data_IF_158442790792
#
_entry.id   IF_158442790792
#
_cell.length_a   1.000
_cell.length_b   1.000
_cell.length_c   1.000
_cell.angle_alpha   90.00
_cell.angle_beta   90.00
_cell.angle_gamma   90.00
#
_symmetry.space_group_name_H-M   'P 1'
#
loop_
_entity.id
_entity.type
_entity.pdbx_description
1 polymer ?
#
# COMPACT_ATOMS: atom_id res chain seq x y z
N UNK A 1 -6.46 9.42 -9.45
CA UNK A 1 -5.07 9.64 -8.70
C UNK A 1 -4.86 8.27 -7.92
N UNK A 2 -3.94 7.69 -7.90
CA UNK A 2 -3.36 6.22 -7.30
C UNK A 2 -2.04 6.52 -6.75
N UNK A 3 -2.07 6.59 -5.58
CA UNK A 3 -0.64 6.77 -4.99
C UNK A 3 -0.09 5.77 -4.49
N UNK A 4 1.38 5.67 -4.57
CA UNK A 4 2.03 4.39 -4.10
C UNK A 4 3.68 4.28 -3.72
N UNK A 5 4.20 3.26 -3.22
CA UNK A 5 5.70 3.85 -3.20
C UNK A 5 6.22 2.56 -3.60
N UNK A 6 7.47 2.87 -4.43
CA UNK A 6 8.50 2.13 -5.50
C UNK A 6 9.55 2.11 -4.70
N UNK A 7 10.48 1.17 -5.13
CA UNK A 7 11.99 0.94 -5.37
C UNK A 7 11.98 1.01 -3.30
N UNK A 8 13.06 2.01 -2.77
CA UNK A 8 13.12 2.27 -1.65
C UNK A 8 12.57 3.36 -0.75
N UNK A 9 11.38 2.53 -1.31
CA UNK A 9 9.54 3.27 -0.37
C UNK A 9 10.19 4.89 -1.20
N UNK A 10 10.39 5.37 -2.28
CA UNK A 10 9.61 6.79 -2.98
C UNK A 10 8.42 6.67 -3.33
N UNK A 11 7.95 8.19 -2.90
CA UNK A 11 6.58 8.33 -3.34
C UNK A 11 6.54 8.55 -4.47
N UNK A 12 5.38 7.91 -5.04
CA UNK A 12 4.75 7.98 -6.57
C UNK A 12 3.03 8.05 -6.82
N UNK A 13 3.12 8.48 -8.14
CA UNK A 13 1.64 8.57 -8.82
C UNK A 13 1.84 7.72 -9.96
N UNK A 14 0.45 6.97 -9.83
CA UNK A 14 0.99 5.83 -11.00
C UNK A 14 0.17 6.61 -12.36
N UNK A 15 0.25 6.59 -13.31
CA UNK A 15 -0.23 7.35 -14.54
C UNK A 15 -0.55 6.31 -15.58
N UNK A 16 -1.42 5.59 -15.46
CA UNK A 16 -1.40 4.33 -17.16
C UNK A 16 -0.50 3.28 -16.91
N UNK A 17 0.68 3.31 -17.26
CA UNK A 17 1.79 2.14 -17.24
C UNK A 17 2.91 2.67 -16.86
N UNK A 18 3.39 3.74 -16.18
CA UNK A 18 3.95 4.54 -15.34
C UNK A 18 3.90 5.03 -13.91
N UNK A 19 5.24 5.39 -13.46
CA UNK A 19 4.94 5.90 -11.97
C UNK A 19 5.66 7.46 -12.18
N UNK A 20 5.25 7.88 -11.77
CA UNK A 20 5.87 9.78 -11.65
C UNK A 20 6.34 9.97 -9.72
N UNK A 21 7.74 9.88 -9.84
CA UNK A 21 8.44 9.90 -8.36
C UNK A 21 7.96 11.77 -8.21
N UNK A 22 7.07 11.39 -6.96
CA UNK A 22 6.66 12.82 -6.28
C UNK A 22 7.13 13.06 -4.76
N UNK A 23 8.02 12.53 -4.48
CA UNK A 23 9.10 12.25 -3.10
C UNK A 23 8.92 13.72 -2.39
N UNK A 24 9.21 14.57 -3.54
CA UNK A 24 9.78 16.12 -2.78
C UNK A 24 8.25 16.69 -2.52
N UNK A 25 7.41 16.39 -2.66
CA UNK A 25 6.02 17.23 -2.21
C UNK A 25 5.39 16.78 -0.92
N UNK A 26 6.45 15.34 -0.33
CA UNK A 26 5.96 14.93 0.97
C UNK A 26 7.05 14.71 1.90
N UNK A 27 8.60 16.12 1.26
CA UNK A 27 9.35 16.63 2.28
C UNK A 27 9.08 17.68 3.83
N UNK A 28 8.22 18.31 3.17
CA UNK A 28 7.94 19.07 4.69
C UNK A 28 6.59 18.02 5.27
N UNK A 29 6.69 16.48 5.10
CA UNK A 29 5.50 16.48 6.43
C UNK A 29 6.37 16.21 7.43
N UNK A 30 5.80 16.38 8.71
CA UNK A 30 6.50 15.37 9.59
C UNK A 30 6.46 13.85 9.91
N UNK A 31 7.33 13.15 10.02
CA UNK A 31 7.39 12.18 9.91
C UNK A 31 9.00 11.62 10.63
N UNK A 32 8.19 10.05 11.13
CA UNK A 32 9.88 9.21 11.37
C UNK A 32 10.46 8.86 10.44
N UNK A 33 9.69 8.29 9.23
CA UNK A 33 10.61 7.63 8.08
C UNK A 33 9.38 8.06 7.12
N UNK A 34 10.34 7.56 5.63
CA UNK A 34 9.75 7.70 4.50
C UNK A 34 8.49 7.11 4.26
N UNK A 35 8.53 6.10 4.89
CA UNK A 35 7.19 4.93 4.73
C UNK A 35 5.82 5.41 5.30
N UNK A 36 6.34 6.59 6.15
CA UNK A 36 4.85 6.99 7.13
C UNK A 36 4.34 8.55 6.27
N UNK A 37 5.12 8.92 5.13
CA UNK A 37 4.48 10.35 4.36
C UNK A 37 3.10 9.68 3.82
N UNK A 38 2.63 8.72 3.24
CA UNK A 38 1.44 8.60 2.62
C UNK A 38 0.02 8.50 3.15
N UNK A 39 0.59 8.65 4.85
CA UNK A 39 -0.12 8.88 6.04
C UNK A 39 -0.42 10.04 6.13
N UNK A 40 0.64 10.88 6.46
CA UNK A 40 0.84 12.54 6.86
C UNK A 40 0.22 13.01 5.12
N UNK A 41 0.26 12.65 4.07
CA UNK A 41 -0.39 13.04 2.76
C UNK A 41 -1.82 12.78 2.41
N UNK A 42 -2.52 12.22 3.11
CA UNK A 42 -3.97 11.76 3.63
C UNK A 42 -4.63 12.57 4.12
N UNK A 43 -3.68 12.50 5.70
CA UNK A 43 -4.34 13.42 6.92
C UNK A 43 -4.29 14.99 6.29
N UNK A 44 -3.60 15.27 5.62
CA UNK A 44 -3.69 16.86 5.02
C UNK A 44 -3.72 17.14 3.62
N UNK A 45 -4.63 16.12 2.68
CA UNK A 45 -5.07 16.21 1.73
C UNK A 45 -5.71 17.04 0.87
N UNK A 46 -6.27 17.84 1.25
CA UNK A 46 -6.56 19.39 1.05
C UNK A 46 -5.47 20.37 0.56
N UNK A 47 -4.43 20.32 1.53
CA UNK A 47 -3.24 21.39 1.37
C UNK A 47 -2.01 20.35 0.37
N UNK A 48 -2.06 19.13 -0.22
CA UNK A 48 -1.29 18.50 -0.36
C UNK A 48 -1.94 18.32 -2.05
N UNK A 49 -3.47 18.43 -2.33
CA UNK A 49 -3.55 17.77 -3.31
C UNK A 49 -3.44 18.41 -4.79
N UNK A 50 -3.31 19.75 -4.64
CA UNK A 50 -2.27 20.50 -5.80
C UNK A 50 -1.00 20.81 -6.12
N UNK A 51 0.11 20.14 -5.21
CA UNK A 51 1.06 20.28 -5.16
C UNK A 51 1.34 18.98 -5.86
N UNK A 52 0.03 17.83 -5.26
CA UNK A 52 0.40 16.37 -5.75
C UNK A 52 0.35 16.58 -7.30
N UNK A 53 -0.79 17.04 -8.00
CA UNK A 53 -1.46 16.87 -9.22
C UNK A 53 -0.42 17.62 -10.34
N UNK A 54 0.07 18.95 -9.73
CA UNK A 54 1.33 19.88 -10.30
C UNK A 54 2.82 18.65 -10.50
N UNK A 55 2.52 18.46 -9.40
CA UNK A 55 4.13 17.21 -9.26
C UNK A 55 4.31 16.15 -10.22
N UNK A 56 2.85 15.37 -10.61
CA UNK A 56 2.44 14.62 -11.05
C UNK A 56 2.03 14.86 -12.92
N UNK A 57 1.72 16.09 -12.98
CA UNK A 57 1.77 16.68 -14.63
C UNK A 57 3.31 17.05 -14.72
N UNK A 58 4.04 17.42 -14.21
CA UNK A 58 5.22 17.81 -14.77
C UNK A 58 6.42 17.00 -15.05
N UNK A 59 6.15 15.51 -14.28
CA UNK A 59 7.40 14.72 -13.68
C UNK A 59 7.25 13.64 -15.03
N UNK A 60 8.72 13.58 -15.05
CA UNK A 60 8.58 12.42 -15.97
C UNK A 60 8.40 11.27 -15.04
N UNK A 61 7.62 10.30 -15.97
CA UNK A 61 7.18 8.48 -15.47
C UNK A 61 7.84 7.58 -16.43
N UNK A 62 8.45 7.01 -14.98
CA UNK A 62 9.28 5.74 -15.16
C UNK A 62 8.30 4.56 -15.49
N UNK A 63 8.68 3.65 -16.29
CA UNK A 63 7.78 2.28 -16.71
C UNK A 63 7.31 1.40 -15.07
N UNK A 64 6.59 1.15 -14.93
CA UNK A 64 5.32 0.90 -14.43
C UNK A 64 6.61 -0.74 -13.84
N UNK A 65 6.55 -1.36 -14.62
CA UNK A 65 7.23 -2.67 -15.01
C UNK A 65 8.63 -2.33 -14.67
N UNK A 66 8.89 -1.41 -14.75
CA UNK A 66 10.68 -1.33 -14.51
C UNK A 66 11.01 -0.89 -12.99
N UNK A 67 10.06 -0.85 -12.05
CA UNK A 67 10.18 -0.11 -10.39
C UNK A 67 8.92 -1.51 -9.99
N UNK A 68 9.45 -1.81 -8.57
CA UNK A 68 9.65 -2.59 -7.51
C UNK A 68 8.39 -1.63 -6.78
N UNK A 69 7.37 -2.01 -6.88
CA UNK A 69 5.67 -1.70 -6.01
C UNK A 69 6.17 -2.20 -4.33
N UNK A 70 5.75 -1.18 -3.63
CA UNK A 70 5.70 -1.55 -2.37
C UNK A 70 4.05 -1.68 -1.83
N UNK A 71 4.11 -1.81 -0.50
CA UNK A 71 2.94 -1.72 0.15
C UNK A 71 2.47 -0.08 0.23
N UNK A 72 1.25 0.03 -0.05
CA UNK A 72 1.19 1.59 -0.22
C UNK A 72 0.74 2.05 2.30
N UNK A 73 0.73 1.20 2.42
CA UNK A 73 0.93 1.69 3.62
C UNK A 73 1.60 0.56 4.59
N UNK A 74 3.28 0.88 4.35
CA UNK A 74 4.32 -0.25 5.03
C UNK A 74 4.03 -0.67 6.56
N UNK A 75 3.46 1.01 7.60
CA UNK A 75 3.60 0.53 8.89
C UNK A 75 2.66 1.39 8.96
N UNK A 76 1.29 0.26 9.64
CA UNK A 76 0.05 0.69 9.45
C UNK A 76 0.11 0.65 11.45
N UNK A 77 -0.45 1.71 11.91
CA UNK A 77 -1.12 1.28 13.41
C UNK A 77 -1.33 0.30 13.89
N UNK A 78 -2.65 -0.55 13.10
CA UNK A 78 -2.92 -1.74 13.86
C UNK A 78 -3.29 -2.34 12.15
N UNK A 79 -3.50 -3.37 12.18
CA UNK A 79 -4.21 -4.47 11.08
C UNK A 79 -5.47 -5.47 12.13
N UNK A 80 -6.59 -5.48 11.66
CA UNK A 80 -7.79 -5.81 12.20
C UNK A 80 -8.27 -6.50 11.11
N UNK A 81 -8.21 -7.98 10.87
CA UNK A 81 -8.84 -8.86 10.00
C UNK A 81 -10.31 -9.38 10.64
N UNK A 82 -11.17 -9.00 9.62
CA UNK A 82 -12.45 -10.14 9.92
C UNK A 82 -12.26 -11.14 9.53
N UNK A 83 -12.65 -12.86 10.61
CA UNK A 83 -12.55 -13.92 10.04
C UNK A 83 -13.72 -14.73 9.58
N UNK A 84 -14.88 -14.75 9.85
CA UNK A 84 -16.01 -14.94 8.62
C UNK A 84 -16.82 -13.28 8.74
N UNK A 85 -16.60 -13.25 7.69
CA UNK A 85 -17.81 -11.56 7.18
C UNK A 85 -18.30 -11.55 6.31
N UNK A 86 -18.44 -12.89 5.53
CA UNK A 86 -19.20 -13.02 4.50
C UNK A 86 -19.93 -14.50 4.39
N UNK A 87 -21.26 -14.65 3.75
CA UNK A 87 -21.78 -15.95 3.82
C UNK A 87 -21.30 -16.20 2.32
N UNK A 88 -20.74 -17.47 2.65
CA UNK A 88 -20.04 -18.35 1.46
C UNK A 88 -21.53 -19.06 1.20
N UNK A 89 -21.32 -18.57 -0.32
CA UNK A 89 -22.40 -19.40 -1.61
C UNK A 89 -23.99 -18.72 -1.00
N UNK A 90 -23.65 -18.40 0.00
CA UNK A 90 -25.36 -16.91 0.84
C UNK A 90 -26.04 -18.54 1.43
N UNK A 91 -25.48 -19.17 1.73
CA UNK A 91 -26.15 -20.69 2.36
C UNK A 91 -26.07 -20.84 3.53
N UNK A 92 -25.43 -20.00 4.61
CA UNK A 92 -25.87 -19.83 6.00
C UNK A 92 -26.89 -19.94 6.13
N UNK A 93 -27.11 -20.75 7.17
CA UNK A 93 -28.86 -20.39 7.78
C UNK A 93 -28.88 -19.04 8.81
N UNK A 94 -28.05 -18.64 9.50
CA UNK A 94 -28.09 -17.54 10.50
C UNK A 94 -26.93 -16.40 10.27
N UNK A 95 -26.37 -15.21 10.20
CA UNK A 95 -25.34 -14.72 10.03
C UNK A 95 -24.84 -14.94 11.27
N UNK A 96 -23.31 -15.05 10.79
CA UNK A 96 -22.35 -15.31 11.04
C UNK A 96 -21.99 -14.67 12.57
N UNK A 97 -21.47 -15.09 13.51
CA UNK A 97 -21.03 -13.88 14.65
C UNK A 97 -19.96 -13.18 14.25
N UNK A 98 -19.72 -11.82 14.61
CA UNK A 98 -18.33 -10.96 14.21
C UNK A 98 -17.08 -11.60 14.89
N UNK A 99 -16.11 -12.31 14.35
CA UNK A 99 -14.64 -12.62 14.75
C UNK A 99 -13.71 -11.62 14.13
N UNK A 100 -13.12 -11.35 14.64
CA UNK A 100 -11.57 -10.18 14.38
C UNK A 100 -10.67 -11.25 15.37
N UNK A 101 -9.32 -9.93 14.68
CA UNK A 101 -7.66 -10.66 14.91
C UNK A 101 -6.95 -10.15 14.41
N UNK A 102 -6.26 -9.90 14.86
CA UNK A 102 -5.08 -8.82 14.94
C UNK A 102 -3.78 -9.63 14.10
N UNK A 103 -3.15 -9.29 12.94
CA UNK A 103 -2.33 -9.26 12.38
C UNK A 103 -1.00 -8.19 12.93
N UNK A 104 0.48 -8.98 12.68
CA UNK A 104 1.65 -7.96 12.96
C UNK A 104 1.71 -7.17 11.72
N UNK A 105 2.31 -5.89 11.95
CA UNK A 105 2.90 -4.90 10.97
C UNK A 105 3.57 -5.83 9.75
N UNK A 106 4.38 -6.87 10.64
CA UNK A 106 5.25 -7.89 9.37
C UNK A 106 4.39 -8.63 8.45
N UNK A 107 3.32 -8.59 8.55
CA UNK A 107 2.27 -9.82 7.62
C UNK A 107 2.14 -8.36 6.63
N UNK A 108 2.81 -7.32 6.03
CA UNK A 108 2.41 -6.54 5.04
C UNK A 108 3.54 -6.64 4.49
N UNK A 109 3.13 -7.35 3.09
CA UNK A 109 3.98 -7.27 1.71
C UNK A 109 3.94 -6.82 0.59
N UNK A 110 4.75 -6.36 -0.17
CA UNK A 110 4.58 -5.36 -1.17
C UNK A 110 3.87 -6.25 -2.47
N UNK A 111 4.20 -5.77 -3.69
CA UNK A 111 3.76 -6.60 -5.42
C UNK A 111 4.88 -7.66 -5.05
N UNK A 112 4.76 -8.86 -5.00
CA UNK A 112 6.08 -9.80 -4.93
C UNK A 112 5.54 -10.26 -6.30
N UNK A 113 7.00 -10.04 -7.55
CA UNK A 113 6.93 -10.86 -8.50
C UNK A 113 6.32 -12.43 -8.01
N UNK A 114 5.70 -13.02 -8.82
CA UNK A 114 4.44 -14.41 -8.66
C UNK A 114 5.90 -15.33 -8.69
N UNK A 115 7.04 -15.64 -8.83
CA UNK A 115 8.39 -16.37 -8.70
C UNK A 115 8.79 -16.83 -7.02
N UNK A 116 8.43 -15.36 -6.26
CA UNK A 116 9.14 -15.51 -5.27
C UNK A 116 7.63 -16.22 -4.10
N UNK A 117 6.63 -16.36 -4.41
CA UNK A 117 5.44 -17.14 -3.70
C UNK A 117 5.77 -18.13 -4.09
N UNK A 118 6.44 -18.68 -5.19
CA UNK A 118 6.48 -20.19 -5.43
C UNK A 118 8.01 -20.98 -4.47
N UNK A 119 8.61 -20.23 -4.12
CA UNK A 119 10.32 -20.65 -3.31
C UNK A 119 9.73 -20.60 -2.01
N UNK A 120 8.40 -19.93 -1.20
CA UNK A 120 8.07 -20.48 0.07
C UNK A 120 7.07 -21.57 0.32
N UNK A 121 7.52 -22.58 -0.44
CA UNK A 121 7.13 -24.03 -0.39
C UNK A 121 7.87 -24.58 0.57
N UNK A 122 8.79 -24.31 1.12
CA UNK A 122 9.83 -24.15 2.81
C UNK A 122 8.77 -23.76 3.95
N UNK A 123 7.76 -23.20 4.08
CA UNK A 123 6.84 -23.01 5.53
C UNK A 123 5.76 -24.59 5.53
N UNK A 124 6.38 -25.25 5.38
CA UNK A 124 5.48 -26.91 5.89
C UNK A 124 5.93 -26.74 7.49
N UNK A 125 4.30 -26.31 8.17
CA UNK A 125 3.90 -26.38 9.48
C UNK A 125 4.03 -27.87 9.98
N UNK A 126 4.77 -28.15 10.67
CA UNK A 126 5.18 -29.60 11.23
C UNK A 126 4.30 -29.15 12.57
#
# INVERSE_FOLDING_TARGET
MKLCYFNDYRLGVIKGDSVVDITEVGKDIPQRDTRDIIVGLIERWDAYKGKVEKAAADGKGVALKSVRLRAPVPRPGSIVCMAVNYMEDGTLPQKPHISAFHKGPTSIVGDWPRWAIMSSSLCRWS
#
